data_IF_148639394876
#
_entry.id   IF_148639394876
#
_cell.length_a   1.000
_cell.length_b   1.000
_cell.length_c   1.000
_cell.angle_alpha   90.00
_cell.angle_beta   90.00
_cell.angle_gamma   90.00
#
_symmetry.space_group_name_H-M   'P 1'
#
loop_
_entity.id
_entity.type
_entity.pdbx_description
1 polymer ?
#
# COMPACT_ATOMS: atom_id res chain seq x y z
N UNK A 1 44.63 -28.77 30.11
CA UNK A 1 44.64 -28.65 28.82
C UNK A 1 43.00 -28.92 28.63
N UNK A 2 42.17 -27.84 28.37
CA UNK A 2 40.91 -28.87 27.28
C UNK A 2 39.93 -26.40 27.30
N UNK A 3 40.35 -25.96 26.71
CA UNK A 3 39.51 -24.60 26.34
C UNK A 3 38.32 -25.15 25.72
N UNK A 4 37.03 -24.91 26.07
CA UNK A 4 35.65 -24.99 25.61
C UNK A 4 35.33 -23.54 25.13
N UNK A 5 35.63 -23.36 23.30
CA UNK A 5 35.01 -22.44 23.03
C UNK A 5 33.77 -21.96 22.57
N UNK A 6 32.83 -21.73 23.50
CA UNK A 6 31.38 -21.54 22.98
C UNK A 6 30.91 -20.75 21.52
N UNK A 7 31.01 -21.18 21.04
CA UNK A 7 30.40 -21.02 18.88
C UNK A 7 29.46 -19.31 19.65
N UNK A 8 29.72 -18.13 19.43
CA UNK A 8 28.55 -17.16 19.36
C UNK A 8 27.69 -17.37 17.95
N UNK A 9 26.03 -18.06 18.59
CA UNK A 9 24.93 -17.71 17.54
C UNK A 9 24.75 -16.76 17.03
N UNK A 10 24.91 -17.00 15.83
CA UNK A 10 24.01 -15.40 14.80
C UNK A 10 22.59 -14.93 15.43
N UNK A 11 22.85 -13.78 15.79
CA UNK A 11 22.03 -13.35 16.45
C UNK A 11 20.68 -12.91 15.32
N UNK A 12 19.67 -13.92 15.11
CA UNK A 12 18.81 -14.19 14.26
C UNK A 12 17.88 -12.26 14.29
N UNK A 13 18.22 -11.56 13.63
CA UNK A 13 17.47 -10.34 13.76
C UNK A 13 15.70 -10.55 13.93
N UNK A 14 15.58 -10.17 15.29
CA UNK A 14 14.31 -10.14 16.09
C UNK A 14 13.14 -9.40 14.81
N UNK A 15 12.38 -9.65 13.64
CA UNK A 15 11.80 -9.26 13.36
C UNK A 15 10.57 -8.55 14.24
N UNK A 16 11.14 -7.30 14.23
CA UNK A 16 10.24 -6.16 14.91
C UNK A 16 9.39 -6.53 13.94
N UNK A 17 7.48 -6.46 14.26
CA UNK A 17 6.55 -6.77 13.59
C UNK A 17 6.26 -6.40 12.92
N UNK A 18 6.89 -6.17 11.92
CA UNK A 18 6.22 -5.61 10.76
C UNK A 18 4.91 -6.86 9.98
N UNK A 19 3.66 -5.97 10.51
CA UNK A 19 2.46 -6.54 9.82
C UNK A 19 2.81 -6.25 8.54
N UNK A 20 3.09 -7.43 7.85
CA UNK A 20 3.39 -7.60 6.48
C UNK A 20 2.31 -6.58 5.27
N UNK A 21 2.60 -5.79 4.55
CA UNK A 21 1.42 -5.46 3.91
C UNK A 21 1.10 -6.10 2.97
N UNK A 22 0.00 -5.94 2.52
CA UNK A 22 -0.72 -7.07 1.79
C UNK A 22 -0.95 -5.76 -0.13
N UNK A 23 0.42 -5.89 -0.03
CA UNK A 23 0.01 -5.10 -1.73
C UNK A 23 0.84 -5.89 -2.42
N UNK A 24 0.31 -5.57 -3.37
CA UNK A 24 0.81 -5.92 -4.97
C UNK A 24 1.33 -4.86 -5.93
N UNK A 25 2.40 -4.55 -6.84
CA UNK A 25 2.16 -3.20 -7.44
C UNK A 25 3.16 -4.14 -8.66
N UNK A 26 2.87 -3.20 -9.48
CA UNK A 26 3.63 -3.70 -11.40
C UNK A 26 4.69 -3.08 -11.29
N UNK A 27 5.34 -3.30 -11.59
CA UNK A 27 7.11 -3.11 -12.21
C UNK A 27 7.09 -1.76 -12.47
N UNK A 28 8.61 -1.27 -12.04
CA UNK A 28 8.44 0.23 -12.30
C UNK A 28 8.93 0.84 -13.60
N UNK A 29 8.77 1.67 -14.57
CA UNK A 29 9.32 2.02 -16.04
C UNK A 29 8.00 1.40 -16.49
N UNK A 30 7.43 0.51 -16.44
CA UNK A 30 6.05 -0.23 -17.85
C UNK A 30 5.12 1.05 -17.71
N UNK A 31 4.19 1.32 -18.79
CA UNK A 31 3.02 2.28 -18.77
C UNK A 31 2.27 1.76 -17.72
N UNK A 32 2.04 3.28 -17.55
CA UNK A 32 1.43 3.90 -16.36
C UNK A 32 -0.25 3.64 -16.80
N UNK A 33 -0.83 2.44 -16.00
CA UNK A 33 -2.21 2.04 -16.32
C UNK A 33 -3.16 3.29 -15.35
N UNK A 34 -3.97 3.00 -15.41
CA UNK A 34 -4.77 3.96 -14.28
C UNK A 34 -4.74 3.43 -12.85
N UNK A 35 -3.82 2.06 -12.75
CA UNK A 35 -3.77 1.99 -11.21
C UNK A 35 -2.01 1.15 -11.57
N UNK A 36 -1.42 1.64 -10.50
CA UNK A 36 -0.11 1.06 -10.30
C UNK A 36 -0.06 -0.32 -9.71
N UNK A 37 -0.97 -0.39 -8.84
CA UNK A 37 -1.36 -1.30 -7.96
C UNK A 37 -2.20 -1.61 -6.93
N UNK A 38 -2.61 -2.35 -6.58
CA UNK A 38 -3.67 -2.66 -5.35
C UNK A 38 -2.65 -3.09 -3.83
N UNK A 39 -3.53 -2.40 -3.16
CA UNK A 39 -3.37 -2.27 -1.31
C UNK A 39 -4.57 -3.09 -1.00
N UNK A 40 -4.28 -4.37 0.19
CA UNK A 40 -5.68 -4.67 0.63
C UNK A 40 -5.12 -4.75 2.35
N UNK A 41 -5.60 -3.49 2.61
CA UNK A 41 -5.72 -2.88 4.24
C UNK A 41 -6.19 -4.04 5.12
N UNK A 42 -6.00 -4.30 6.52
CA UNK A 42 -6.58 -5.24 7.23
C UNK A 42 -7.72 -4.08 8.04
N UNK A 43 -7.48 -3.19 8.27
CA UNK A 43 -9.01 -2.23 8.56
C UNK A 43 -9.34 -0.96 7.94
N UNK A 44 -9.89 -0.36 7.75
CA UNK A 44 -10.30 1.23 7.91
C UNK A 44 -9.49 2.34 8.73
N UNK A 45 -8.68 1.77 9.00
CA UNK A 45 -8.17 2.78 10.22
C UNK A 45 -7.01 2.77 9.64
N UNK A 46 -6.65 4.51 8.82
CA UNK A 46 -5.36 5.29 8.38
C UNK A 46 -4.25 5.38 9.14
N UNK A 47 -5.07 5.45 10.08
CA UNK A 47 -4.00 5.83 11.23
C UNK A 47 -2.70 4.58 11.41
N UNK A 48 -3.11 3.85 11.70
CA UNK A 48 -2.99 2.59 11.71
C UNK A 48 -2.04 1.33 10.45
N UNK A 49 -2.78 2.09 9.44
CA UNK A 49 -2.75 1.36 7.87
C UNK A 49 -1.50 2.07 7.13
N UNK A 50 -1.29 3.50 7.63
CA UNK A 50 -0.56 3.96 6.48
C UNK A 50 0.81 4.09 6.87
N UNK A 51 1.51 4.12 8.24
CA UNK A 51 2.55 4.04 8.59
C UNK A 51 3.75 2.56 7.96
N UNK A 52 2.91 2.13 8.17
CA UNK A 52 3.19 0.14 7.31
C UNK A 52 3.08 -0.02 5.89
N UNK A 53 2.23 0.43 5.24
CA UNK A 53 2.37 0.84 3.52
C UNK A 53 3.09 1.96 3.11
N UNK A 54 3.26 2.84 4.21
CA UNK A 54 4.69 4.20 3.67
C UNK A 54 5.88 3.69 3.78
N UNK A 55 6.27 3.28 4.88
CA UNK A 55 7.33 2.29 4.89
C UNK A 55 8.41 1.64 3.90
N UNK A 56 7.18 0.71 3.27
CA UNK A 56 7.64 0.21 2.22
C UNK A 56 7.35 0.92 0.99
N UNK A 57 6.62 1.50 0.13
CA UNK A 57 6.90 2.53 -0.63
C UNK A 57 7.70 3.38 -0.49
N UNK A 58 8.32 3.91 0.20
CA UNK A 58 9.26 5.10 0.49
C UNK A 58 10.32 4.22 -0.05
N UNK A 59 10.41 2.96 -0.06
CA UNK A 59 11.75 2.65 -0.59
C UNK A 59 11.73 1.80 -2.04
N UNK A 60 10.52 1.81 -2.38
CA UNK A 60 9.86 1.69 -3.57
C UNK A 60 10.06 2.93 -4.82
N UNK A 61 9.53 4.08 -4.17
CA UNK A 61 8.88 4.71 -4.52
C UNK A 61 9.41 6.67 -4.52
N UNK A 62 10.48 6.19 -3.83
CA UNK A 62 11.21 7.23 -2.93
C UNK A 62 10.12 8.24 -1.72
N UNK A 63 10.46 8.69 -1.00
CA UNK A 63 9.44 9.72 0.07
C UNK A 63 8.33 9.76 -0.62
N UNK A 64 7.40 9.19 -0.28
CA UNK A 64 5.78 9.65 -0.63
C UNK A 64 5.74 11.03 0.32
N UNK A 65 5.01 12.19 0.00
CA UNK A 65 4.94 12.63 1.05
C UNK A 65 3.39 13.22 1.17
N UNK A 66 2.10 12.77 0.43
CA UNK A 66 0.63 13.31 0.55
C UNK A 66 -0.05 11.55 0.07
N UNK A 67 -1.37 11.57 0.57
CA UNK A 67 -1.63 10.32 -0.14
C UNK A 67 -3.08 11.24 -0.35
N UNK A 68 -4.09 10.93 -0.48
CA UNK A 68 -5.40 11.36 -1.41
C UNK A 68 -6.49 9.80 -1.41
N UNK A 69 -7.52 10.01 -0.80
CA UNK A 69 -8.54 8.83 -0.21
C UNK A 69 -9.71 9.50 -0.79
N UNK A 70 -11.15 8.38 -0.79
CA UNK A 70 -12.00 9.06 -1.28
C UNK A 70 -12.41 8.58 0.36
N UNK A 71 -13.56 9.29 0.72
CA UNK A 71 -14.54 9.77 1.77
C UNK A 71 -15.36 8.38 1.82
N UNK A 72 -16.23 7.61 0.98
CA UNK A 72 -16.51 6.55 1.00
C UNK A 72 -15.98 5.58 1.49
N UNK A 73 -14.78 5.29 0.95
CA UNK A 73 -14.19 4.49 1.76
C UNK A 73 -13.72 4.09 2.61
N UNK A 74 -13.76 5.51 3.85
CA UNK A 74 -13.05 5.65 4.77
C UNK A 74 -13.45 6.33 5.49
N UNK A 75 -13.78 6.02 7.16
CA UNK A 75 -15.19 6.33 7.84
C UNK A 75 -14.31 7.54 8.59
N UNK A 76 -13.11 7.41 8.69
CA UNK A 76 -12.20 8.52 9.33
C UNK A 76 -10.85 8.84 8.82
N UNK A 77 -10.54 9.79 8.16
CA UNK A 77 -9.60 10.45 7.68
C UNK A 77 -8.70 11.20 8.29
N UNK A 78 -7.97 10.79 8.98
CA UNK A 78 -6.73 12.12 9.83
C UNK A 78 -6.65 13.15 8.70
N UNK A 79 -5.85 14.06 8.71
CA UNK A 79 -5.04 15.12 8.21
C UNK A 79 -3.45 14.94 7.79
N UNK A 80 -3.09 14.25 9.12
CA UNK A 80 -1.45 14.12 9.05
C UNK A 80 -1.79 12.86 9.48
N UNK A 81 -0.81 11.66 9.42
CA UNK A 81 0.21 10.46 9.65
C UNK A 81 1.25 10.46 10.03
N UNK A 82 1.96 10.21 11.02
CA UNK A 82 3.18 10.02 11.67
C UNK A 82 3.61 8.43 10.86
N UNK A 83 4.62 8.59 10.12
CA UNK A 83 4.94 6.65 9.44
C UNK A 83 6.02 6.28 9.82
N UNK A 84 6.48 7.20 10.97
CA UNK A 84 7.98 6.98 12.14
C UNK A 84 8.92 7.62 11.27
N UNK A 85 8.94 7.98 9.82
CA UNK A 85 10.32 8.36 9.42
C UNK A 85 9.87 10.19 8.74
N UNK A 86 8.25 10.29 8.75
CA UNK A 86 8.13 11.39 8.47
C UNK A 86 6.55 12.04 8.69
N UNK A 87 6.03 13.20 8.41
CA UNK A 87 4.75 13.24 8.77
C UNK A 87 3.77 12.91 7.34
N UNK A 88 3.21 12.27 6.80
CA UNK A 88 2.53 12.25 5.93
C UNK A 88 1.46 13.01 5.74
N UNK A 89 1.30 13.35 4.79
CA UNK A 89 -0.36 14.67 4.67
C UNK A 89 -1.44 13.55 3.90
N UNK A 90 -2.21 13.26 4.23
CA UNK A 90 -3.94 12.69 4.33
C UNK A 90 -4.66 13.57 3.54
N UNK A 91 -5.15 13.63 2.02
CA UNK A 91 -6.30 14.34 1.55
C UNK A 91 -7.41 13.55 1.42
N UNK A 92 -8.28 14.24 1.16
CA UNK A 92 -9.26 13.77 0.48
C UNK A 92 -10.40 14.19 -0.54
N UNK A 93 -10.92 13.33 -1.47
CA UNK A 93 -12.11 13.96 -2.53
C UNK A 93 -12.94 13.06 -1.91
N UNK A 94 -14.51 13.54 -2.50
CA UNK A 94 -16.02 12.76 -2.59
C UNK A 94 -16.12 12.04 -4.08
N UNK A 95 -16.14 13.54 -5.09
CA UNK A 95 -16.81 12.71 -6.31
C UNK A 95 -15.62 13.34 -7.49
N UNK A 96 -14.57 13.48 -6.78
CA UNK A 96 -13.60 13.50 -7.94
C UNK A 96 -12.58 12.68 -7.47
N UNK A 97 -12.59 11.91 -7.02
CA UNK A 97 -11.14 10.48 -6.71
C UNK A 97 -12.62 9.07 -7.01
N UNK A 98 -11.87 8.12 -7.60
CA UNK A 98 -13.10 7.02 -7.18
C UNK A 98 -13.12 6.04 -6.04
N UNK A 99 -13.91 5.95 -5.62
CA UNK A 99 -14.51 5.23 -3.92
C UNK A 99 -13.23 4.31 -3.96
N UNK A 100 -12.41 3.53 -4.61
CA UNK A 100 -11.59 1.85 -4.24
C UNK A 100 -9.89 2.87 -4.67
N UNK A 101 -10.09 3.85 -5.28
CA UNK A 101 -8.39 4.61 -5.75
C UNK A 101 -7.68 4.92 -4.49
N UNK A 102 -6.59 5.18 -4.01
CA UNK A 102 -5.74 5.83 -3.14
C UNK A 102 -4.49 6.58 -4.19
N UNK A 103 -4.85 7.34 -3.87
CA UNK A 103 -3.43 8.55 -5.06
C UNK A 103 -2.18 8.66 -3.95
N UNK A 104 -1.69 8.25 -4.28
CA UNK A 104 0.43 8.83 -3.56
C UNK A 104 1.19 9.61 -4.24
N UNK A 105 1.75 11.24 -3.88
CA UNK A 105 2.45 11.61 -4.63
C UNK A 105 3.69 11.71 -3.33
N UNK A 106 4.65 11.20 -4.62
CA UNK A 106 6.09 11.24 -4.39
C UNK A 106 6.61 13.05 -4.60
N UNK A 107 7.74 13.23 -4.08
CA UNK A 107 8.50 14.91 -5.07
C UNK A 107 9.38 14.31 -6.12
N UNK A 108 10.06 13.09 -6.15
CA UNK A 108 10.83 12.39 -7.07
C UNK A 108 9.72 11.89 -8.10
N UNK A 109 9.27 10.90 -7.97
CA UNK A 109 9.00 9.97 -8.74
C UNK A 109 7.20 10.40 -9.80
N UNK A 110 6.76 11.23 -8.85
CA UNK A 110 5.51 11.96 -9.40
C UNK A 110 4.09 10.95 -8.37
N UNK A 111 2.94 10.70 -9.38
CA UNK A 111 1.84 10.47 -8.74
C UNK A 111 1.61 8.85 -8.92
N UNK A 112 1.46 8.42 -8.55
CA UNK A 112 0.95 7.08 -8.07
C UNK A 112 -0.40 6.54 -7.94
N UNK A 113 -1.02 5.50 -8.18
CA UNK A 113 -2.72 5.40 -7.91
C UNK A 113 -2.58 4.06 -8.11
N UNK A 114 -3.05 3.59 -6.44
CA UNK A 114 -3.33 2.12 -5.75
C UNK A 114 -4.86 1.80 -5.69
N UNK A 115 -5.08 0.44 -6.06
CA UNK A 115 -6.32 0.04 -5.89
C UNK A 115 -6.67 -0.07 -4.06
N UNK A 116 -7.23 0.19 -3.60
CA UNK A 116 -7.65 -0.09 -2.60
C UNK A 116 -8.61 -1.51 -2.37
N UNK A 117 -8.52 -2.75 -1.81
CA UNK A 117 -9.42 -3.57 -1.82
C UNK A 117 -9.94 -3.83 -0.35
N UNK A 118 -11.60 -3.66 -0.21
CA UNK A 118 -11.97 -3.58 0.95
C UNK A 118 -11.67 -4.86 1.96
N UNK A 119 -11.01 -4.40 3.02
CA UNK A 119 -10.92 -5.49 4.12
C UNK A 119 -12.08 -6.95 4.39
N UNK A 120 -13.23 -6.18 4.22
CA UNK A 120 -14.07 -7.15 3.98
C UNK A 120 -14.12 -8.63 2.96
N UNK A 121 -13.24 -7.96 1.98
CA UNK A 121 -13.16 -8.84 0.36
C UNK A 121 -12.77 -10.07 0.81
N UNK A 122 -13.62 -11.15 0.60
CA UNK A 122 -12.66 -12.81 0.58
C UNK A 122 -11.33 -13.05 0.42
N UNK A 123 -10.63 -13.47 0.45
CA UNK A 123 -9.38 -14.06 0.53
C UNK A 123 -8.80 -14.11 -1.19
N UNK A 124 -9.54 -14.86 -1.48
CA UNK A 124 -9.57 -15.59 -3.24
C UNK A 124 -10.07 -14.39 -3.97
N UNK A 125 -10.50 -13.57 -3.80
CA UNK A 125 -11.27 -12.29 -4.32
C UNK A 125 -10.25 -11.31 -4.27
N UNK A 126 -9.63 -10.94 -3.54
CA UNK A 126 -8.53 -9.95 -3.34
C UNK A 126 -7.84 -10.29 -3.74
N UNK A 127 -6.92 -12.26 -4.04
CA UNK A 127 -6.00 -12.59 -4.69
C UNK A 127 -5.65 -12.31 -6.35
N UNK A 128 -7.04 -12.00 -6.22
CA UNK A 128 -7.37 -12.00 -8.07
C UNK A 128 -7.44 -10.42 -8.45
N UNK A 129 -7.54 -9.55 -7.39
CA UNK A 129 -8.13 -8.42 -7.53
C UNK A 129 -6.11 -7.53 -7.32
N UNK A 130 -5.40 -8.35 -6.95
CA UNK A 130 -4.19 -8.20 -6.30
C UNK A 130 -3.46 -8.46 -7.84
N UNK A 131 -3.31 -9.61 -8.42
CA UNK A 131 -3.20 -10.12 -9.81
C UNK A 131 -3.65 -9.25 -11.15
N UNK A 132 -4.61 -8.79 -10.91
CA UNK A 132 -4.94 -8.37 -12.29
C UNK A 132 -4.53 -6.71 -12.24
N UNK A 133 -4.33 -6.00 -11.07
CA UNK A 133 -4.12 -4.71 -10.49
C UNK A 133 -2.34 -4.94 -10.70
N UNK A 134 -1.68 -5.61 -10.68
CA UNK A 134 -0.11 -6.15 -10.87
C UNK A 134 -0.04 -6.62 -12.58
N UNK A 135 -0.98 -6.54 -13.48
CA UNK A 135 -0.65 -7.00 -14.72
C UNK A 135 -0.57 -5.59 -15.25
N UNK A 136 0.65 -5.69 -16.01
CA UNK A 136 1.13 -4.54 -16.60
C UNK A 136 0.53 -4.29 -17.85
N UNK A 137 -0.73 -4.67 -18.45
CA UNK A 137 -1.26 -4.96 -19.29
C UNK A 137 -2.83 -4.28 -19.31
N UNK A 138 -3.06 -3.90 -17.63
CA UNK A 138 -4.13 -4.08 -17.12
C UNK A 138 -4.27 -2.76 -17.13
N UNK A 139 -5.47 -1.97 -17.92
CA UNK A 139 -5.54 -0.31 -17.64
C UNK A 139 -6.82 0.19 -17.08
N UNK A 140 -7.47 -1.18 -16.70
CA UNK A 140 -8.97 -0.61 -15.83
C UNK A 140 -8.55 0.20 -14.84
N UNK A 141 -9.37 0.90 -14.53
CA UNK A 141 -9.93 1.70 -13.02
C UNK A 141 -10.19 0.67 -11.89
N UNK A 142 -9.48 1.67 -10.99
CA UNK A 142 -10.18 0.81 -9.87
C UNK A 142 -11.33 0.08 -9.50
N UNK A 143 -12.32 0.98 -9.75
CA UNK A 143 -13.89 0.71 -9.62
C UNK A 143 -13.68 -0.81 -10.59
N UNK A 144 -13.89 -0.59 -11.94
CA UNK A 144 -13.77 -1.36 -13.23
C UNK A 144 -12.86 -2.75 -12.81
N UNK A 145 -11.79 -2.71 -11.71
CA UNK A 145 -11.13 -4.10 -11.52
C UNK A 145 -12.36 -4.08 -10.39
N UNK A 146 -12.74 -3.48 -9.17
CA UNK A 146 -13.71 -4.32 -8.53
C UNK A 146 -14.68 -4.49 -8.59
N UNK A 147 -15.45 -4.58 -10.09
CA UNK A 147 -16.76 -4.49 -10.41
C UNK A 147 -16.66 -5.68 -11.23
N UNK A 148 -15.75 -5.83 -12.15
CA UNK A 148 -15.73 -7.22 -13.15
C UNK A 148 -15.35 -8.07 -13.00
N UNK A 149 -14.90 -8.78 -11.94
CA UNK A 149 -14.06 -9.66 -11.16
C UNK A 149 -14.98 -10.44 -10.45
N UNK A 150 -15.84 -10.59 -10.32
CA UNK A 150 -17.24 -11.03 -9.52
C UNK A 150 -17.07 -12.54 -9.91
#
# INVERSE_FOLDING_TARGET
MTTTTVRPMPTEPVPGSTHEVRMSLKPLGETRGMVDGAWWPRSRDLTRELPSLIAVLDDCWARITRVTVNVRMWPHIPAKVPTGSHVLRVGWFDAEQEPADLCLLSYHTGRWDLLVIPPECEPARAAQLMAAAADVHNIQSATALLADNR
#
